data_IF_692123494819
#
_entry.id   IF_692123494819
#
_cell.length_a   1.000
_cell.length_b   1.000
_cell.length_c   1.000
_cell.angle_alpha   90.00
_cell.angle_beta   90.00
_cell.angle_gamma   90.00
#
_symmetry.space_group_name_H-M   'P 1'
#
loop_
_entity.id
_entity.type
_entity.pdbx_description
1 polymer ?
#
# COMPACT_ATOMS: atom_id res chain seq x y z
N UNK A 1 -8.37 30.24 23.62
CA UNK A 1 -8.35 29.34 23.28
C UNK A 1 -7.20 28.79 22.48
N UNK A 2 -5.87 28.65 22.55
CA UNK A 2 -4.81 28.34 21.84
C UNK A 2 -5.35 26.67 20.71
N UNK A 3 -5.33 26.75 19.52
CA UNK A 3 -5.79 25.66 18.57
C UNK A 3 -5.48 24.56 19.14
N UNK A 4 -6.17 23.50 18.90
CA UNK A 4 -5.45 22.24 19.21
C UNK A 4 -4.45 22.11 18.14
N UNK A 5 -3.60 21.22 19.23
CA UNK A 5 -2.40 20.88 18.35
C UNK A 5 -2.47 19.55 17.00
N UNK A 6 -2.24 19.80 15.90
CA UNK A 6 -2.53 18.80 14.69
C UNK A 6 -1.92 17.90 15.74
N UNK A 7 -2.72 16.68 15.25
CA UNK A 7 -2.23 15.60 16.46
C UNK A 7 -1.76 14.55 15.51
N UNK A 8 -0.73 13.90 16.04
CA UNK A 8 0.21 13.51 14.95
C UNK A 8 -0.21 12.38 14.68
N UNK A 9 -0.17 11.68 13.65
CA UNK A 9 -0.57 10.67 13.01
C UNK A 9 0.46 9.81 12.96
N UNK A 10 0.26 8.58 13.99
CA UNK A 10 1.28 7.51 14.48
C UNK A 10 0.54 6.13 13.61
N UNK A 11 1.37 5.97 12.17
CA UNK A 11 1.20 4.94 11.07
C UNK A 11 2.58 4.51 11.22
N UNK A 12 3.14 3.11 11.35
CA UNK A 12 4.49 2.64 11.12
C UNK A 12 3.73 1.57 9.80
N UNK A 13 4.97 1.57 8.67
CA UNK A 13 5.20 0.76 7.99
C UNK A 13 6.19 -0.13 7.78
N UNK A 14 6.25 -1.54 7.45
CA UNK A 14 7.41 -2.34 7.66
C UNK A 14 6.81 -4.03 6.46
N UNK A 15 7.63 -4.20 5.40
CA UNK A 15 9.05 -3.12 5.38
C UNK A 15 8.74 -2.00 4.99
N UNK A 16 9.71 -1.13 5.09
CA UNK A 16 9.12 0.47 4.27
C UNK A 16 9.51 0.37 2.79
N UNK A 17 10.52 -0.30 2.15
CA UNK A 17 10.76 -0.67 0.85
C UNK A 17 10.69 -1.78 0.57
N UNK A 18 10.40 -2.13 -0.86
CA UNK A 18 10.16 -3.26 -1.80
C UNK A 18 10.62 -3.26 -2.75
N UNK A 19 11.81 -3.86 -3.47
CA UNK A 19 12.52 -4.61 -4.00
C UNK A 19 12.39 -5.13 -5.10
N UNK A 20 12.05 -5.03 -6.36
CA UNK A 20 11.77 -5.99 -7.28
C UNK A 20 12.52 -6.03 -8.18
N UNK A 21 12.82 -7.80 -8.77
CA UNK A 21 13.79 -7.99 -9.82
C UNK A 21 12.91 -7.34 -10.97
N UNK A 22 13.44 -6.98 -11.71
CA UNK A 22 12.37 -6.28 -13.18
C UNK A 22 11.76 -7.41 -14.34
N UNK A 23 12.46 -8.59 -14.36
CA UNK A 23 12.39 -9.62 -15.41
C UNK A 23 11.84 -11.01 -15.01
N UNK A 24 11.27 -10.70 -13.72
CA UNK A 24 10.32 -12.02 -12.94
C UNK A 24 9.27 -11.45 -12.18
N UNK A 25 8.65 -10.12 -12.12
CA UNK A 25 7.63 -9.70 -11.63
C UNK A 25 7.88 -10.13 -9.99
N UNK A 26 6.71 -9.85 -9.77
CA UNK A 26 6.75 -10.60 -7.70
C UNK A 26 5.73 -9.51 -6.87
N UNK A 27 5.64 -10.26 -5.60
CA UNK A 27 4.31 -9.52 -4.77
C UNK A 27 5.34 -9.68 -3.64
N UNK A 28 4.92 -8.03 -2.77
CA UNK A 28 5.66 -8.06 -1.55
C UNK A 28 4.46 -7.51 -0.81
N UNK A 29 4.53 -8.17 0.94
CA UNK A 29 3.66 -7.28 1.75
C UNK A 29 4.13 -6.54 2.70
N UNK A 30 3.39 -5.56 2.73
CA UNK A 30 3.84 -4.37 3.76
C UNK A 30 3.16 -4.63 4.72
N UNK A 31 3.07 -4.05 5.80
CA UNK A 31 2.41 -4.16 7.37
C UNK A 31 2.34 -2.41 7.54
N UNK A 32 0.81 -2.18 7.27
CA UNK A 32 0.60 -0.89 7.73
C UNK A 32 -0.19 -1.20 9.13
N UNK A 33 0.69 -0.49 10.16
CA UNK A 33 0.28 -0.85 11.51
C UNK A 33 0.01 0.91 12.31
N UNK A 34 -0.86 0.67 13.32
CA UNK A 34 -2.07 2.29 13.28
C UNK A 34 -1.68 2.00 14.85
N UNK A 35 -0.22 2.73 15.56
CA UNK A 35 -0.12 2.51 16.96
C UNK A 35 -0.73 4.13 17.27
N UNK A 36 -1.41 4.88 16.70
CA UNK A 36 -2.14 5.98 17.44
C UNK A 36 -3.24 5.86 17.75
N UNK A 37 -4.14 6.41 18.96
CA UNK A 37 -5.07 5.95 20.19
C UNK A 37 -6.93 6.29 18.66
N UNK A 38 -6.60 7.16 17.35
CA UNK A 38 -8.08 7.37 16.42
C UNK A 38 -7.57 6.45 15.58
N UNK A 39 -8.61 6.48 15.04
CA UNK A 39 -9.14 5.76 13.70
C UNK A 39 -8.68 6.04 12.49
N UNK A 40 -8.03 5.49 11.84
CA UNK A 40 -7.02 6.21 10.23
C UNK A 40 -7.92 6.15 9.06
N UNK A 41 -7.66 6.93 8.13
CA UNK A 41 -8.54 6.29 7.12
C UNK A 41 -7.06 6.58 6.03
N UNK A 42 -6.99 5.54 5.11
CA UNK A 42 -5.18 5.42 4.64
C UNK A 42 -5.52 5.25 3.04
N UNK A 43 -5.48 5.89 2.36
CA UNK A 43 -5.77 6.03 0.77
C UNK A 43 -3.83 6.05 0.28
N UNK A 44 -3.92 4.38 -0.68
CA UNK A 44 -2.78 4.25 -0.85
C UNK A 44 -2.61 4.46 -2.70
N UNK A 45 -1.61 5.81 -3.17
CA UNK A 45 -1.30 6.25 -4.43
C UNK A 45 0.13 5.09 -4.81
N UNK A 46 -0.35 5.12 -5.99
CA UNK A 46 1.21 4.06 -6.93
C UNK A 46 1.28 5.36 -8.04
N UNK A 47 2.69 5.45 -8.13
CA UNK A 47 3.67 6.27 -9.10
C UNK A 47 3.29 5.63 -10.32
N UNK A 48 3.12 4.73 -11.01
CA UNK A 48 2.99 3.89 -11.94
C UNK A 48 2.03 2.52 -12.06
N UNK A 49 0.59 2.78 -12.35
CA UNK A 49 0.16 1.93 -12.38
C UNK A 49 0.29 0.53 -13.84
N UNK A 50 0.86 0.80 -14.41
CA UNK A 50 1.21 0.04 -15.64
C UNK A 50 2.33 -0.88 -15.27
N UNK A 51 2.93 -0.99 -14.25
CA UNK A 51 3.92 -2.12 -14.04
C UNK A 51 3.73 -2.46 -12.65
N UNK A 52 2.55 -1.59 -11.48
CA UNK A 52 2.72 -2.30 -10.05
C UNK A 52 0.71 -2.01 -9.78
N UNK A 53 0.55 -3.17 -9.09
CA UNK A 53 -0.92 -3.18 -8.98
C UNK A 53 -0.76 -3.06 -7.34
N UNK A 54 -1.54 -2.25 -6.33
CA UNK A 54 -1.50 -2.20 -4.85
C UNK A 54 -2.93 -2.33 -4.59
N UNK A 55 -3.08 -3.74 -3.38
CA UNK A 55 -4.28 -3.75 -2.81
C UNK A 55 -4.24 -4.25 -0.91
N UNK A 56 -4.83 -2.78 -0.60
CA UNK A 56 -5.69 -2.03 -1.21
C UNK A 56 -5.85 -1.28 -1.68
N UNK A 57 -6.55 -0.18 -2.06
CA UNK A 57 -6.24 1.17 -2.42
C UNK A 57 -6.97 2.32 -1.46
N UNK A 58 -7.83 2.03 -0.73
CA UNK A 58 -8.61 2.34 0.34
C UNK A 58 -8.98 1.78 1.57
N UNK A 59 -8.42 1.62 3.12
CA UNK A 59 -8.53 1.03 3.82
C UNK A 59 -8.91 2.13 5.16
N UNK A 60 -9.72 1.48 6.17
CA UNK A 60 -9.74 2.00 7.83
C UNK A 60 -8.85 1.16 8.83
N UNK A 61 -8.05 2.04 9.47
CA UNK A 61 -7.57 1.01 10.39
C UNK A 61 -7.56 1.94 11.92
N UNK A 62 -7.60 0.58 12.33
CA UNK A 62 -8.29 1.00 14.02
C UNK A 62 -6.86 0.94 14.32
N UNK A 63 -7.21 1.96 15.76
CA UNK A 63 -6.01 2.49 17.41
C UNK A 63 -5.89 0.94 17.35
N UNK A 64 -3.93 0.63 17.31
CA UNK A 64 -3.73 -0.57 17.77
C UNK A 64 -3.68 -1.67 16.58
N UNK A 65 -4.16 -1.47 15.69
CA UNK A 65 -4.65 -2.61 14.69
C UNK A 65 -3.57 -2.81 13.68
N UNK A 66 -2.87 -3.66 13.29
CA UNK A 66 -2.71 -3.66 11.60
C UNK A 66 -3.03 -3.90 10.37
N UNK A 67 -2.82 -3.97 9.54
CA UNK A 67 -3.39 -4.50 8.02
C UNK A 67 -2.29 -4.88 6.92
N UNK A 68 -2.52 -5.67 6.07
CA UNK A 68 -1.37 -5.86 5.47
C UNK A 68 -1.56 -5.41 4.07
N UNK A 69 -0.87 -5.11 3.02
CA UNK A 69 -0.60 -3.70 2.17
C UNK A 69 0.34 -4.66 1.16
N UNK A 70 -0.52 -5.32 -0.12
CA UNK A 70 -0.02 -5.75 -1.02
C UNK A 70 0.63 -5.24 -1.97
N UNK A 71 1.82 -5.10 -2.66
CA UNK A 71 2.22 -4.50 -3.95
C UNK A 71 2.90 -5.62 -5.01
N UNK A 72 2.00 -5.27 -5.97
CA UNK A 72 2.29 -6.41 -7.11
C UNK A 72 3.28 -6.01 -7.99
N UNK A 73 4.34 -6.29 -8.63
CA UNK A 73 5.03 -5.80 -9.85
C UNK A 73 4.59 -6.70 -11.31
N UNK A 74 4.12 -6.47 -11.67
CA UNK A 74 4.27 -7.31 -13.04
C UNK A 74 5.71 -7.62 -13.97
N UNK A 75 5.42 -9.11 -14.18
CA UNK A 75 6.45 -9.51 -15.45
C UNK A 75 6.46 -8.99 -16.67
N UNK A 76 7.43 -8.52 -17.26
CA UNK A 76 7.69 -8.07 -18.60
C UNK A 76 7.93 -9.04 -19.33
N UNK A 77 7.10 -9.59 -20.20
CA UNK A 77 6.09 -9.16 -21.25
C UNK A 77 4.49 -9.03 -20.33
N UNK A 78 3.56 -8.16 -20.66
CA UNK A 78 2.51 -8.70 -20.30
C UNK A 78 2.03 -9.52 -21.85
N UNK A 79 1.69 -10.97 -21.79
CA UNK A 79 1.05 -11.39 -22.71
C UNK A 79 -0.22 -10.57 -22.51
N UNK A 80 -0.65 -9.48 -23.25
CA UNK A 80 -1.90 -9.38 -24.00
C UNK A 80 -2.60 -10.48 -24.45
N UNK A 81 -3.16 -11.13 -23.80
CA UNK A 81 -4.16 -12.48 -23.89
C UNK A 81 -5.12 -11.59 -24.37
N UNK A 82 -5.53 -11.40 -26.06
CA UNK A 82 -6.46 -10.95 -26.67
C UNK A 82 -7.16 -12.17 -26.50
N UNK A 83 -8.34 -11.41 -25.45
CA UNK A 83 -9.56 -12.37 -25.42
C UNK A 83 -10.47 -11.50 -26.78
N UNK A 84 -10.53 -12.45 -27.96
CA UNK A 84 -11.28 -11.68 -28.99
C UNK A 84 -12.70 -11.55 -29.13
N UNK A 85 -13.52 -10.27 -29.73
CA UNK A 85 -14.20 -10.59 -30.28
C UNK A 85 -13.87 -10.43 -31.80
#
# INVERSE_FOLDING_TARGET
PPPPLPQAVSLQIYPRVAEFIPFFGGATKHVLTNDGFKRLVIKIKCSNNSLYKVWPVYSFLDPGTSQDLEVAHYFFPKFFRLEGI
#
